data_IF_949986111029
#
_entry.id   IF_949986111029
#
_cell.length_a   1.000
_cell.length_b   1.000
_cell.length_c   1.000
_cell.angle_alpha   90.00
_cell.angle_beta   90.00
_cell.angle_gamma   90.00
#
_symmetry.space_group_name_H-M   'P 1'
#
loop_
_entity.id
_entity.type
_entity.pdbx_description
1 polymer ?
#
# COMPACT_ATOMS: atom_id res chain seq x y z
N UNK A 1 -50.28 -38.03 1.93
CA UNK A 1 -50.53 -37.13 1.21
C UNK A 1 -48.88 -36.05 2.20
N UNK A 2 -47.86 -36.22 1.78
CA UNK A 2 -47.06 -35.49 1.08
C UNK A 2 -46.45 -34.78 1.61
N UNK A 3 -45.30 -34.32 2.15
CA UNK A 3 -44.91 -33.00 2.08
C UNK A 3 -43.12 -33.62 2.97
N UNK A 4 -42.39 -34.08 1.88
CA UNK A 4 -41.00 -34.06 2.03
C UNK A 4 -40.75 -33.15 0.79
N UNK A 5 -40.22 -31.48 1.30
CA UNK A 5 -39.38 -30.90 0.18
C UNK A 5 -39.34 -29.41 0.49
N UNK A 6 -38.72 -29.32 1.89
CA UNK A 6 -38.04 -28.03 1.93
C UNK A 6 -36.50 -27.43 2.27
N UNK A 7 -35.90 -29.08 2.47
CA UNK A 7 -34.24 -28.58 2.10
C UNK A 7 -33.75 -28.01 0.77
N UNK A 8 -34.20 -28.82 -0.64
CA UNK A 8 -33.44 -28.33 -1.53
C UNK A 8 -33.94 -26.87 -2.35
N UNK A 9 -34.98 -26.11 -1.94
CA UNK A 9 -35.58 -25.03 -2.45
C UNK A 9 -34.54 -24.07 -2.02
N UNK A 10 -34.05 -24.15 -0.48
CA UNK A 10 -33.09 -23.59 -0.15
C UNK A 10 -31.89 -23.38 -0.66
N UNK A 11 -31.14 -25.00 -1.09
CA UNK A 11 -29.91 -24.95 -1.45
C UNK A 11 -30.23 -23.96 -3.02
N UNK A 12 -31.40 -24.57 -3.76
CA UNK A 12 -31.17 -23.90 -4.87
C UNK A 12 -31.45 -22.97 -5.16
N UNK A 13 -32.29 -21.56 -4.17
CA UNK A 13 -31.85 -20.42 -4.21
C UNK A 13 -30.50 -20.14 -3.98
N UNK A 14 -29.90 -20.80 -2.72
CA UNK A 14 -28.46 -19.83 -2.60
C UNK A 14 -27.56 -20.47 -4.06
N UNK A 15 -27.61 -21.65 -4.67
CA UNK A 15 -27.19 -21.74 -6.04
C UNK A 15 -27.07 -21.05 -6.77
N UNK A 16 -28.26 -20.60 -6.98
CA UNK A 16 -28.73 -19.37 -7.90
C UNK A 16 -28.64 -17.75 -7.94
N UNK A 17 -28.35 -17.89 -6.32
CA UNK A 17 -27.63 -17.04 -5.83
C UNK A 17 -25.99 -16.32 -5.81
N UNK A 18 -25.63 -17.63 -5.98
CA UNK A 18 -24.30 -17.47 -5.94
C UNK A 18 -23.73 -18.00 -7.72
N UNK A 19 -24.84 -18.37 -8.39
CA UNK A 19 -24.91 -18.25 -9.75
C UNK A 19 -24.60 -17.02 -10.01
N UNK A 20 -26.20 -16.56 -10.01
CA UNK A 20 -26.33 -14.92 -10.46
C UNK A 20 -24.80 -14.07 -9.86
N UNK A 21 -24.51 -14.14 -8.68
CA UNK A 21 -23.22 -13.75 -8.63
C UNK A 21 -21.96 -13.92 -8.97
N UNK A 22 -21.70 -14.64 -9.80
CA UNK A 22 -20.63 -15.14 -10.53
C UNK A 22 -21.01 -14.60 -12.23
N UNK A 23 -21.98 -14.35 -12.05
CA UNK A 23 -22.72 -13.88 -13.68
C UNK A 23 -22.69 -12.54 -13.82
N UNK A 24 -23.32 -11.68 -12.65
CA UNK A 24 -22.83 -10.85 -12.71
C UNK A 24 -21.64 -10.05 -12.43
N UNK A 25 -20.83 -10.80 -11.97
CA UNK A 25 -19.31 -10.75 -11.76
C UNK A 25 -18.50 -10.78 -12.97
N UNK A 26 -19.39 -11.90 -13.85
CA UNK A 26 -18.65 -11.87 -15.51
C UNK A 26 -18.83 -11.20 -15.96
N UNK A 27 -20.49 -10.98 -16.06
CA UNK A 27 -21.01 -9.94 -16.97
C UNK A 27 -20.19 -8.53 -16.62
N UNK A 28 -20.24 -8.23 -15.69
CA UNK A 28 -19.39 -7.01 -14.61
C UNK A 28 -18.01 -6.92 -15.16
N UNK A 29 -17.64 -7.75 -15.47
CA UNK A 29 -15.87 -7.56 -15.53
C UNK A 29 -15.91 -7.55 -17.47
N UNK A 30 -16.42 -8.47 -18.27
CA UNK A 30 -17.04 -8.32 -20.03
C UNK A 30 -16.74 -6.90 -20.08
N UNK A 31 -18.34 -6.14 -19.28
CA UNK A 31 -18.85 -5.27 -20.36
C UNK A 31 -17.77 -4.29 -19.57
N UNK A 32 -17.08 -3.84 -18.44
CA UNK A 32 -16.51 -3.15 -17.83
C UNK A 32 -14.69 -3.05 -18.86
N UNK A 33 -14.21 -4.22 -18.97
CA UNK A 33 -12.94 -4.06 -20.23
C UNK A 33 -13.64 -3.55 -21.00
N UNK A 34 -14.74 -3.82 -21.83
CA UNK A 34 -15.02 -3.37 -23.43
C UNK A 34 -15.17 -1.40 -23.40
N UNK A 35 -15.51 -0.90 -22.20
CA UNK A 35 -15.71 0.34 -21.95
C UNK A 35 -14.32 1.49 -20.84
N UNK A 36 -13.57 0.42 -20.82
CA UNK A 36 -12.40 1.16 -20.42
C UNK A 36 -12.58 1.04 -18.77
N UNK A 37 -14.22 0.78 -18.00
CA UNK A 37 -13.97 1.97 -16.76
C UNK A 37 -13.88 0.64 -15.88
N UNK A 38 -13.30 -0.71 -15.73
CA UNK A 38 -13.01 -1.62 -15.12
C UNK A 38 -11.07 -1.84 -15.39
N UNK A 39 -10.70 -0.54 -15.96
CA UNK A 39 -9.29 -0.56 -14.85
C UNK A 39 -9.88 -0.42 -13.36
N UNK A 40 -8.83 -2.04 -12.87
CA UNK A 40 -9.23 -1.70 -11.36
C UNK A 40 -8.31 -0.73 -10.90
N UNK A 41 -9.15 0.35 -10.49
CA UNK A 41 -8.74 1.83 -10.05
C UNK A 41 -7.61 1.34 -9.17
N UNK A 42 -5.91 1.51 -9.87
CA UNK A 42 -4.99 1.63 -9.27
C UNK A 42 -4.73 2.08 -8.10
N UNK A 43 -4.53 2.07 -6.91
CA UNK A 43 -4.99 2.73 -5.76
C UNK A 43 -3.92 4.02 -5.87
N UNK A 44 -4.55 4.78 -5.62
CA UNK A 44 -3.71 6.05 -5.76
C UNK A 44 -2.54 6.40 -4.89
N UNK A 45 -1.38 6.76 -5.53
CA UNK A 45 -0.18 6.45 -4.74
C UNK A 45 -0.44 7.02 -3.30
N UNK A 46 -0.26 6.82 -2.21
CA UNK A 46 -0.24 7.95 -0.67
C UNK A 46 0.68 9.03 -1.29
N UNK A 47 0.65 10.22 -0.05
CA UNK A 47 1.48 11.27 -0.05
C UNK A 47 2.19 11.01 1.12
N UNK A 48 3.49 10.22 0.84
CA UNK A 48 4.21 10.34 2.22
C UNK A 48 4.97 11.19 2.28
N UNK A 49 5.13 12.01 4.13
CA UNK A 49 6.08 13.43 4.06
C UNK A 49 7.03 12.40 4.05
N UNK A 50 8.22 13.51 4.01
CA UNK A 50 9.67 13.65 4.25
C UNK A 50 9.98 13.59 5.84
N UNK A 51 11.16 12.45 5.73
CA UNK A 51 11.52 12.36 6.84
C UNK A 51 13.13 12.93 7.31
N UNK A 52 12.72 13.99 8.54
CA UNK A 52 14.13 14.10 9.09
C UNK A 52 14.49 13.64 10.51
N UNK A 53 15.89 12.61 10.29
CA UNK A 53 16.39 12.50 11.92
C UNK A 53 16.42 13.14 12.50
N UNK A 54 16.62 13.04 14.09
CA UNK A 54 17.32 13.85 15.12
C UNK A 54 18.86 14.14 14.80
N UNK A 55 19.28 15.65 15.29
CA UNK A 55 20.67 15.29 15.41
C UNK A 55 21.32 14.22 16.18
N UNK A 56 22.49 13.58 14.77
CA UNK A 56 23.26 12.32 15.27
C UNK A 56 24.74 12.56 15.38
N UNK A 57 25.48 11.75 15.66
CA UNK A 57 27.35 12.00 15.89
C UNK A 57 27.42 11.44 14.64
N UNK A 58 28.62 11.78 14.33
CA UNK A 58 29.29 11.36 13.24
C UNK A 58 29.86 9.88 12.82
N UNK A 59 29.65 8.99 12.15
CA UNK A 59 29.87 7.67 11.79
C UNK A 59 28.52 6.86 11.35
N UNK A 60 27.15 7.67 11.57
CA UNK A 60 26.19 7.11 11.08
C UNK A 60 25.93 7.27 9.21
N UNK A 61 24.80 6.99 8.42
CA UNK A 61 24.48 7.09 7.28
C UNK A 61 22.75 7.40 7.37
N UNK A 62 22.48 7.91 5.98
CA UNK A 62 20.68 7.93 5.79
C UNK A 62 19.94 6.33 6.08
N UNK A 63 21.01 5.37 5.73
CA UNK A 63 20.19 4.52 5.30
C UNK A 63 19.69 3.61 6.52
N UNK A 64 20.46 3.79 7.76
CA UNK A 64 20.56 3.40 9.31
C UNK A 64 19.00 4.52 10.04
N UNK A 65 17.96 5.41 9.50
CA UNK A 65 17.31 6.14 9.49
C UNK A 65 16.47 6.00 8.64
N UNK A 66 16.76 6.14 7.49
CA UNK A 66 15.80 6.22 6.48
C UNK A 66 15.09 4.73 5.90
N UNK A 67 15.93 3.56 5.89
CA UNK A 67 15.37 2.27 5.68
C UNK A 67 14.32 1.82 6.64
N UNK A 68 14.39 2.46 7.83
CA UNK A 68 13.40 1.41 9.23
C UNK A 68 12.38 2.28 8.77
N UNK A 69 12.38 3.81 8.70
CA UNK A 69 10.97 4.46 8.54
C UNK A 69 10.53 4.10 6.61
N UNK A 70 11.09 4.00 6.03
CA UNK A 70 10.52 2.98 4.65
C UNK A 70 10.03 1.71 4.80
N UNK A 71 10.51 0.60 6.00
CA UNK A 71 9.70 -0.25 5.85
C UNK A 71 8.49 -0.24 7.33
N UNK A 72 8.05 1.07 8.01
CA UNK A 72 7.46 0.97 8.41
C UNK A 72 6.26 1.78 7.82
N UNK A 73 6.44 2.39 6.77
CA UNK A 73 5.57 2.36 5.43
C UNK A 73 5.16 1.57 4.73
N UNK A 74 6.25 0.58 4.41
CA UNK A 74 5.65 -0.63 4.02
C UNK A 74 4.43 -1.79 4.57
N UNK A 75 4.95 -1.52 5.49
CA UNK A 75 3.59 -2.31 6.61
C UNK A 75 2.53 -1.57 6.63
N UNK A 76 2.26 -0.47 6.77
CA UNK A 76 1.12 0.66 6.16
C UNK A 76 0.40 0.94 5.29
N UNK A 77 1.07 0.21 4.46
CA UNK A 77 0.84 0.42 2.55
C UNK A 77 1.58 -1.15 1.58
N UNK A 78 0.96 -2.05 2.27
CA UNK A 78 1.30 -3.34 1.74
C UNK A 78 0.88 -3.09 0.09
N UNK A 79 0.05 -2.74 -0.27
CA UNK A 79 -0.65 -2.67 -1.88
C UNK A 79 0.12 -1.40 -2.47
N UNK A 80 1.44 -1.14 -1.72
CA UNK A 80 2.38 -0.24 -2.80
C UNK A 80 3.44 -0.32 -2.34
N UNK A 81 4.80 -0.78 -3.23
CA UNK A 81 6.57 -0.01 -3.21
C UNK A 81 6.49 1.08 -2.94
N UNK A 82 6.95 1.02 -1.39
CA UNK A 82 7.63 2.31 -0.77
C UNK A 82 9.15 2.24 -1.06
N UNK A 83 9.61 3.33 -1.55
CA UNK A 83 10.89 3.57 -2.14
C UNK A 83 11.59 4.46 -1.06
N UNK A 84 12.52 4.89 -0.84
CA UNK A 84 13.27 6.48 -0.48
C UNK A 84 14.30 7.16 -1.11
N UNK A 85 14.64 8.32 -1.04
CA UNK A 85 15.86 9.31 -1.20
C UNK A 85 16.41 9.85 -0.45
N UNK A 86 17.69 9.57 -0.15
CA UNK A 86 18.12 10.81 0.30
C UNK A 86 18.07 12.53 -0.23
N UNK A 87 17.67 13.35 0.62
CA UNK A 87 17.05 15.04 0.28
C UNK A 87 18.61 15.10 0.31
N UNK A 88 19.89 14.99 1.45
CA UNK A 88 21.00 15.86 1.97
C UNK A 88 20.48 15.38 2.99
N UNK A 89 22.08 15.70 3.73
CA UNK A 89 22.35 15.84 4.83
C UNK A 89 22.59 17.18 5.55
N UNK A 90 21.88 17.52 6.95
CA UNK A 90 22.46 18.56 7.57
C UNK A 90 23.53 18.14 8.02
N UNK A 91 24.94 19.41 8.21
CA UNK A 91 25.97 18.97 8.73
C UNK A 91 25.67 20.15 10.05
N UNK A 92 26.23 19.84 11.12
CA UNK A 92 26.69 20.73 11.94
C UNK A 92 27.81 20.64 13.22
N UNK A 93 28.40 21.48 13.43
CA UNK A 93 29.54 21.48 14.17
C UNK A 93 29.21 22.15 15.65
N UNK A 94 28.91 21.07 16.47
CA UNK A 94 29.04 21.31 17.92
C UNK A 94 30.19 22.00 18.49
N UNK A 95 30.52 22.56 19.67
CA UNK A 95 32.02 22.64 20.41
C UNK A 95 32.66 21.80 20.43
N UNK A 96 34.08 22.08 20.16
CA UNK A 96 34.73 21.58 20.36
C UNK A 96 35.45 20.23 19.31
N UNK A 97 34.90 20.74 17.90
CA UNK A 97 35.04 20.06 16.64
C UNK A 97 34.40 18.86 16.21
N UNK A 98 33.44 18.50 17.32
CA UNK A 98 32.52 17.32 17.05
C UNK A 98 31.38 17.78 15.84
N UNK A 99 31.48 16.76 15.05
CA UNK A 99 30.21 16.80 13.78
C UNK A 99 29.08 16.29 14.06
N UNK A 100 28.10 17.08 14.34
CA UNK A 100 26.25 16.19 14.35
C UNK A 100 26.26 15.82 13.06
N UNK A 101 25.03 15.48 12.00
CA UNK A 101 24.37 15.08 11.11
C UNK A 101 23.08 15.19 11.48
N UNK A 102 21.70 15.10 10.19
CA UNK A 102 20.80 15.08 10.08
C UNK A 102 20.53 14.40 8.75
N UNK A 103 19.99 13.66 8.79
CA UNK A 103 19.50 13.36 7.58
C UNK A 103 18.02 13.12 7.32
N UNK A 104 18.01 13.61 5.89
CA UNK A 104 16.87 13.74 5.27
C UNK A 104 16.56 12.91 4.23
N UNK A 105 15.10 12.35 4.38
CA UNK A 105 14.79 11.82 3.44
C UNK A 105 13.33 11.44 2.72
N UNK A 106 13.33 11.15 1.68
CA UNK A 106 11.65 11.25 0.94
C UNK A 106 11.47 9.96 0.53
N UNK A 107 9.77 9.85 0.44
CA UNK A 107 9.72 8.38 0.33
C UNK A 107 8.52 8.66 -0.96
N UNK A 108 8.65 7.69 -1.78
CA UNK A 108 7.57 7.58 -2.76
C UNK A 108 7.29 6.00 -2.73
N UNK A 109 5.72 5.89 -3.00
CA UNK A 109 4.75 5.25 -3.38
C UNK A 109 4.27 4.87 -4.45
N UNK A 110 4.55 3.73 -4.87
CA UNK A 110 4.37 3.14 -6.24
C UNK A 110 3.03 1.97 -6.59
N UNK A 111 2.15 2.20 -7.03
CA UNK A 111 1.08 1.15 -6.75
C UNK A 111 2.01 0.01 -7.87
N UNK A 112 1.79 -1.17 -6.81
CA UNK A 112 2.10 -2.63 -7.00
C UNK A 112 1.01 -3.25 -8.17
N UNK A 113 0.99 -2.83 -9.48
CA UNK A 113 -0.41 -3.36 -10.26
C UNK A 113 0.01 -4.87 -10.92
#
# INVERSE_FOLDING_TARGET
>A
MLWIGIPTGILLALVALFGAAKDFGGYVRGGCEAVGACAVAKPTPPTIPNFTSAWVDGGHNAIEYCEPQAEHYRKLYPQFSITWRPLGEGRDKVGRGHAIYQYNCAFEAVAIG
#
